data_IF_541427730045
#
_entry.id   IF_541427730045
#
_cell.length_a   1.000
_cell.length_b   1.000
_cell.length_c   1.000
_cell.angle_alpha   90.00
_cell.angle_beta   90.00
_cell.angle_gamma   90.00
#
_symmetry.space_group_name_H-M   'P 1'
#
loop_
_entity.id
_entity.type
_entity.pdbx_description
1 polymer ?
#
# COMPACT_ATOMS: atom_id res chain seq x y z
N UNK A 1 12.84 -22.30 -3.20
CA UNK A 1 11.75 -21.51 -2.35
C UNK A 1 11.33 -20.99 -3.38
N UNK A 2 9.64 -21.03 -3.95
CA UNK A 2 9.39 -19.96 -4.75
C UNK A 2 8.28 -18.90 -4.03
N UNK A 3 8.33 -17.78 -3.52
CA UNK A 3 8.39 -16.62 -2.84
C UNK A 3 6.94 -15.48 -4.22
N UNK A 4 5.81 -16.05 -3.45
CA UNK A 4 4.67 -15.35 -4.60
C UNK A 4 3.76 -14.77 -3.15
N UNK A 5 4.30 -13.98 -2.23
CA UNK A 5 3.32 -13.07 -1.86
C UNK A 5 4.05 -11.62 -1.07
N UNK A 6 4.36 -10.97 -2.43
CA UNK A 6 4.89 -9.49 -2.17
C UNK A 6 3.78 -8.65 -2.11
N UNK A 7 2.74 -8.54 -2.46
CA UNK A 7 1.69 -8.16 -1.80
C UNK A 7 1.63 -8.19 -0.22
N UNK A 8 2.23 -9.11 0.55
CA UNK A 8 2.45 -8.50 1.98
C UNK A 8 3.76 -7.72 2.24
N UNK A 9 4.71 -8.07 1.48
CA UNK A 9 5.92 -7.80 1.63
C UNK A 9 6.91 -8.13 0.43
N UNK A 10 7.58 -7.01 -0.49
CA UNK A 10 8.62 -7.72 -1.26
C UNK A 10 9.48 -8.75 -1.08
N UNK A 11 10.35 -9.86 -1.68
CA UNK A 11 11.21 -10.24 -1.33
C UNK A 11 11.66 -11.14 -2.55
N UNK A 12 12.84 -11.18 -2.74
CA UNK A 12 14.24 -10.60 -2.36
C UNK A 12 14.25 -9.00 -2.85
N UNK A 13 14.97 -8.00 -1.62
CA UNK A 13 15.14 -6.44 -2.06
C UNK A 13 16.70 -6.48 -3.03
N UNK A 14 16.34 -5.44 -3.70
CA UNK A 14 17.69 -5.14 -4.69
C UNK A 14 18.41 -5.43 -3.34
N UNK A 15 20.17 -5.12 -4.10
CA UNK A 15 21.17 -5.46 -3.19
C UNK A 15 21.28 -4.05 -2.75
N UNK A 16 21.06 -3.01 -3.67
CA UNK A 16 21.70 -1.65 -3.04
C UNK A 16 20.65 -1.36 -1.85
N UNK A 17 19.76 -1.95 -1.36
CA UNK A 17 18.82 -1.97 -0.41
C UNK A 17 19.51 -2.28 0.87
N UNK A 18 19.97 -3.16 0.54
CA UNK A 18 20.95 -4.07 1.93
C UNK A 18 21.60 -3.24 2.17
N UNK A 19 22.86 -3.07 0.67
CA UNK A 19 24.01 -2.38 0.96
C UNK A 19 23.69 -0.87 1.55
N UNK A 20 22.65 0.20 1.85
CA UNK A 20 22.41 0.89 2.01
C UNK A 20 22.16 0.84 3.23
N UNK A 21 21.24 -0.15 4.09
CA UNK A 21 20.77 -0.61 5.39
C UNK A 21 22.62 -0.61 6.15
N UNK A 22 23.43 -1.15 5.81
CA UNK A 22 24.32 -1.80 6.52
C UNK A 22 25.41 -0.27 6.43
N UNK A 23 25.24 0.38 5.15
CA UNK A 23 26.20 1.39 5.04
C UNK A 23 25.94 2.59 6.09
N UNK A 24 24.68 2.55 5.99
CA UNK A 24 23.86 3.87 7.22
C UNK A 24 24.17 3.40 8.58
N UNK A 25 24.37 2.63 8.68
CA UNK A 25 24.33 1.77 10.25
C UNK A 25 25.87 2.33 10.49
N UNK A 26 26.67 1.73 9.85
CA UNK A 26 28.39 1.82 9.74
C UNK A 26 28.81 2.93 9.69
N UNK A 27 28.36 3.90 8.68
CA UNK A 27 29.21 5.17 8.72
C UNK A 27 28.32 6.37 8.95
N UNK A 28 27.23 6.10 9.06
CA UNK A 28 26.16 7.53 9.15
C UNK A 28 25.24 7.86 10.28
N UNK A 29 25.74 6.43 11.63
CA UNK A 29 24.92 6.48 12.54
C UNK A 29 24.54 7.50 13.51
N UNK A 30 24.81 8.45 13.61
CA UNK A 30 24.44 10.29 13.92
C UNK A 30 22.96 10.21 13.88
N UNK A 31 22.39 11.29 14.61
CA UNK A 31 21.29 11.49 14.93
C UNK A 31 21.49 12.57 13.38
N UNK A 32 20.15 12.37 12.58
CA UNK A 32 20.10 14.11 11.18
C UNK A 32 19.24 14.65 12.05
N UNK A 33 20.23 15.36 11.57
CA UNK A 33 19.28 17.60 11.64
C UNK A 33 20.18 17.81 12.88
N UNK A 34 20.32 16.57 14.02
CA UNK A 34 21.02 17.95 15.61
C UNK A 34 22.52 17.79 15.74
N UNK A 35 23.39 17.83 14.83
CA UNK A 35 24.83 18.37 15.32
C UNK A 35 25.02 19.08 13.97
N UNK A 36 26.49 19.75 14.43
CA UNK A 36 26.84 20.35 13.21
C UNK A 36 28.19 19.68 12.72
N UNK A 37 28.66 18.45 13.19
CA UNK A 37 29.54 17.35 12.91
C UNK A 37 29.11 16.57 11.99
N UNK A 38 30.10 16.67 10.76
CA UNK A 38 29.93 15.53 9.33
C UNK A 38 29.54 14.97 8.90
N UNK A 39 29.12 13.88 10.19
CA UNK A 39 28.47 12.54 10.25
C UNK A 39 26.89 12.86 10.44
N UNK A 40 26.38 13.93 11.18
CA UNK A 40 24.96 13.93 11.16
C UNK A 40 24.35 14.99 10.12
N UNK A 41 25.17 15.99 9.29
CA UNK A 41 24.97 16.32 8.44
C UNK A 41 24.93 15.46 6.94
N UNK A 42 25.82 14.04 7.30
CA UNK A 42 25.74 13.30 5.96
C UNK A 42 24.52 12.60 5.85
N UNK A 43 23.96 12.41 6.99
CA UNK A 43 22.68 11.52 7.38
C UNK A 43 21.57 12.46 7.16
N UNK A 44 21.49 13.64 7.33
CA UNK A 44 20.74 14.32 7.11
C UNK A 44 20.49 14.87 5.34
N UNK A 45 21.48 14.64 5.08
CA UNK A 45 21.86 14.82 3.51
C UNK A 45 21.17 13.65 3.06
N UNK A 46 21.48 11.85 3.43
CA UNK A 46 20.45 11.23 3.22
C UNK A 46 18.91 11.21 3.51
N UNK A 47 18.67 11.53 4.43
CA UNK A 47 17.38 11.35 4.86
C UNK A 47 16.51 12.62 3.50
N UNK A 48 16.78 13.67 3.38
CA UNK A 48 16.18 14.17 2.72
C UNK A 48 16.39 14.15 0.92
N UNK A 49 17.54 13.11 0.33
CA UNK A 49 17.83 12.45 -0.70
C UNK A 49 16.82 11.99 -1.05
N UNK A 50 16.29 11.03 -0.04
CA UNK A 50 15.12 9.97 0.41
C UNK A 50 14.22 10.58 -0.05
N UNK A 51 13.97 11.86 0.84
CA UNK A 51 12.59 12.61 0.69
C UNK A 51 12.34 13.25 -0.84
N UNK A 52 13.43 13.78 -1.13
CA UNK A 52 13.38 14.18 -2.58
C UNK A 52 12.53 13.09 -3.76
N UNK A 53 13.70 11.63 -3.19
CA UNK A 53 13.74 10.58 -4.42
C UNK A 53 11.92 9.75 -4.62
N UNK A 54 11.32 9.98 -3.05
CA UNK A 54 9.57 9.98 -2.95
C UNK A 54 9.07 10.67 -3.42
N UNK A 55 9.46 12.02 -3.37
CA UNK A 55 8.45 13.41 -4.19
C UNK A 55 8.34 13.17 -5.02
N UNK A 56 9.61 12.92 -6.30
CA UNK A 56 10.00 12.87 -7.68
C UNK A 56 8.80 11.28 -7.78
N UNK A 57 8.66 10.25 -7.23
CA UNK A 57 8.19 9.32 -7.87
C UNK A 57 6.25 9.58 -8.05
N UNK A 58 6.30 10.45 -7.12
CA UNK A 58 4.74 10.38 -6.75
C UNK A 58 4.14 12.17 -7.55
N UNK A 59 5.42 12.85 -7.95
CA UNK A 59 4.91 14.16 -8.64
C UNK A 59 4.85 14.58 -7.14
N UNK A 60 4.77 14.58 -6.15
CA UNK A 60 4.28 15.57 -5.02
C UNK A 60 5.14 16.87 -4.97
N UNK A 61 4.03 18.42 -4.81
CA UNK A 61 4.65 19.18 -5.15
C UNK A 61 6.01 19.92 -4.52
N UNK A 62 6.24 18.99 -3.88
CA UNK A 62 6.68 19.63 -2.37
C UNK A 62 7.16 18.39 -1.52
N UNK A 63 8.74 18.07 -1.62
CA UNK A 63 9.48 17.27 -0.70
C UNK A 63 9.37 17.41 0.86
N UNK A 64 9.24 18.45 1.16
CA UNK A 64 8.98 18.93 2.85
C UNK A 64 7.85 18.34 3.07
N UNK A 65 6.52 17.69 2.42
CA UNK A 65 5.75 17.00 2.54
C UNK A 65 5.41 15.69 2.33
N UNK A 66 6.37 15.52 2.24
CA UNK A 66 6.87 13.62 2.36
C UNK A 66 7.19 13.18 3.97
N UNK A 67 6.34 12.91 4.48
CA UNK A 67 6.08 12.76 6.01
C UNK A 67 6.85 11.11 6.04
N UNK A 68 7.99 10.49 6.51
CA UNK A 68 8.53 9.44 6.72
C UNK A 68 7.75 8.32 8.38
N UNK A 69 6.82 7.14 7.71
CA UNK A 69 6.23 6.82 8.89
C UNK A 69 6.98 5.30 9.23
N UNK A 70 6.40 4.90 10.28
CA UNK A 70 6.73 3.51 10.45
C UNK A 70 6.13 2.27 9.14
N UNK A 71 5.03 2.43 8.59
CA UNK A 71 4.39 1.49 7.89
C UNK A 71 3.09 2.55 6.97
N UNK A 72 2.50 2.09 6.21
CA UNK A 72 1.53 2.51 5.54
C UNK A 72 0.49 2.66 6.55
N UNK A 73 -0.02 1.58 7.38
CA UNK A 73 -1.41 1.85 8.33
C UNK A 73 -1.05 3.06 9.45
N UNK A 74 0.20 3.52 9.55
CA UNK A 74 1.41 4.59 10.60
C UNK A 74 0.73 6.16 10.07
N UNK A 75 0.98 5.87 9.04
CA UNK A 75 0.81 7.12 7.53
C UNK A 75 -0.82 7.29 7.33
N UNK A 76 -1.84 6.09 7.51
CA UNK A 76 -3.27 6.22 7.19
C UNK A 76 -3.79 6.79 8.59
N UNK A 77 -3.47 6.47 9.55
CA UNK A 77 -3.54 6.89 10.98
C UNK A 77 -3.44 8.32 11.00
N UNK A 78 -2.09 8.87 11.05
CA UNK A 78 -2.09 9.69 11.34
C UNK A 78 -2.43 10.88 9.71
N UNK A 79 -3.25 10.62 9.01
CA UNK A 79 -4.19 11.25 7.77
C UNK A 79 -5.23 11.30 8.46
N UNK A 80 -6.21 9.73 8.25
CA UNK A 80 -7.21 10.05 8.88
C UNK A 80 -7.90 10.63 10.64
N UNK A 81 -6.93 10.43 11.79
CA UNK A 81 -7.33 10.70 12.72
C UNK A 81 -6.88 12.45 12.81
N UNK A 82 -5.81 12.87 11.76
CA UNK A 82 -5.39 14.23 12.07
C UNK A 82 -5.86 15.14 11.07
N UNK A 83 -6.85 14.65 9.92
CA UNK A 83 -7.79 15.31 9.52
C UNK A 83 -9.44 15.33 9.63
N UNK A 84 -9.87 14.10 10.04
CA UNK A 84 -11.20 14.45 9.70
C UNK A 84 -11.57 14.38 11.33
N UNK A 85 -12.65 15.23 11.89
CA UNK A 85 -13.42 15.69 12.79
C UNK A 85 -14.19 15.05 13.17
N UNK A 86 -15.00 14.96 14.28
CA UNK A 86 -16.64 15.34 14.44
C UNK A 86 -17.66 16.21 13.49
N UNK A 87 -18.80 15.74 12.95
CA UNK A 87 -19.05 16.29 12.13
C UNK A 87 -19.29 15.96 10.45
N UNK A 88 -17.85 15.92 9.96
CA UNK A 88 -17.22 15.40 8.71
C UNK A 88 -17.55 14.37 8.47
N UNK A 89 -18.09 14.48 6.86
CA UNK A 89 -18.80 13.69 6.07
C UNK A 89 -17.55 12.79 5.17
N UNK A 90 -17.71 11.72 5.38
CA UNK A 90 -16.65 10.29 4.55
C UNK A 90 -17.30 9.66 3.94
N UNK A 91 -16.62 9.43 2.62
CA UNK A 91 -17.30 8.42 1.68
C UNK A 91 -16.18 7.44 1.60
N UNK A 92 -15.82 6.53 1.30
CA UNK A 92 -15.38 5.20 1.33
C UNK A 92 -15.36 3.93 0.44
N UNK A 93 -14.13 3.29 -0.15
CA UNK A 93 -14.74 2.36 -1.26
C UNK A 93 -15.23 0.53 -0.42
N UNK A 94 -15.45 0.00 -1.66
CA UNK A 94 -16.12 -1.81 -0.77
C UNK A 94 -15.14 -2.34 -0.39
N UNK A 95 -13.85 -2.36 -1.14
CA UNK A 95 -12.61 -2.85 -0.91
C UNK A 95 -11.25 -2.36 -0.10
N UNK A 96 -11.33 -2.03 0.70
CA UNK A 96 -11.13 -1.06 1.63
C UNK A 96 -10.61 -2.17 2.77
N UNK A 97 -8.78 -2.40 2.92
CA UNK A 97 -8.36 -2.58 4.10
C UNK A 97 -8.36 -2.14 5.23
N UNK A 98 -8.34 -3.49 6.61
CA UNK A 98 -8.39 -2.52 8.07
C UNK A 98 -7.81 -1.80 8.51
N UNK A 99 -6.64 -1.13 7.42
CA UNK A 99 -5.60 0.13 8.30
C UNK A 99 -6.57 1.40 7.67
N UNK A 100 -7.79 1.05 6.66
CA UNK A 100 -9.10 2.05 6.64
C UNK A 100 -9.77 1.76 7.47
N UNK A 101 -10.48 0.96 7.49
CA UNK A 101 -11.72 0.78 8.25
C UNK A 101 -12.12 0.56 9.44
N UNK A 102 -10.27 0.41 10.28
CA UNK A 102 -10.96 0.25 11.93
C UNK A 102 -10.64 1.46 11.96
N UNK A 103 -9.67 2.79 11.69
CA UNK A 103 -9.84 3.82 11.64
C UNK A 103 -10.81 4.74 12.10
N UNK A 104 -11.65 4.76 10.65
CA UNK A 104 -13.16 4.83 10.16
C UNK A 104 -14.51 4.70 10.99
N UNK A 105 -14.29 3.33 11.32
CA UNK A 105 -15.27 3.11 12.32
C UNK A 105 -14.82 3.90 13.98
N UNK A 106 -13.12 3.67 14.27
CA UNK A 106 -13.22 5.06 15.77
C UNK A 106 -14.10 6.43 15.24
N UNK A 107 -13.57 6.70 14.36
CA UNK A 107 -13.86 8.26 14.17
C UNK A 107 -15.22 8.55 14.00
N UNK A 108 -16.37 7.68 13.56
CA UNK A 108 -17.75 7.33 13.23
C UNK A 108 -18.18 7.27 15.02
N UNK A 109 -17.32 6.99 15.34
CA UNK A 109 -18.09 6.45 17.19
C UNK A 109 -17.44 7.76 17.60
N UNK A 110 -16.76 8.63 17.12
CA UNK A 110 -16.83 9.87 17.60
C UNK A 110 -17.34 11.33 16.71
N UNK A 111 -18.00 10.95 15.84
CA UNK A 111 -19.08 11.76 15.28
C UNK A 111 -18.59 11.98 13.76
N UNK A 112 -18.08 11.40 13.23
CA UNK A 112 -18.14 11.78 11.78
C UNK A 112 -18.95 10.60 11.22
N UNK A 113 -19.37 11.38 10.08
CA UNK A 113 -20.30 10.70 9.41
C UNK A 113 -19.68 9.62 8.25
N UNK A 114 -20.02 8.34 7.93
CA UNK A 114 -18.70 7.49 7.06
C UNK A 114 -19.86 6.48 6.12
N UNK A 115 -19.81 7.02 4.92
CA UNK A 115 -20.59 6.33 4.31
C UNK A 115 -20.38 5.30 3.27
N UNK A 116 -20.35 3.96 3.00
CA UNK A 116 -19.64 3.32 2.15
C UNK A 116 -20.02 2.88 0.41
N UNK A 117 -19.45 3.42 -0.43
CA UNK A 117 -19.75 3.17 -1.78
C UNK A 117 -19.71 1.52 -1.97
N UNK A 118 -20.93 1.07 -3.11
CA UNK A 118 -21.22 0.06 -3.22
C UNK A 118 -20.17 -0.51 -4.51
N UNK A 119 -19.74 -1.70 -4.62
CA UNK A 119 -18.95 -2.62 -5.68
C UNK A 119 -20.33 -2.44 -6.60
N UNK A 120 -19.39 -2.71 -7.78
CA UNK A 120 -19.50 -2.71 -9.48
C UNK A 120 -19.36 -4.40 -9.59
N UNK A 121 -20.38 -5.13 -10.95
CA UNK A 121 -20.11 -5.96 -11.37
C UNK A 121 -18.89 -6.47 -11.51
N UNK A 122 -17.96 -5.39 -11.97
CA UNK A 122 -15.99 -5.81 -12.55
C UNK A 122 -15.51 -5.65 -10.83
N UNK A 123 -16.01 -6.08 -9.98
CA UNK A 123 -15.01 -5.74 -8.63
C UNK A 123 -14.05 -4.90 -8.60
N UNK A 124 -14.79 -3.68 -9.31
CA UNK A 124 -14.47 -2.28 -8.54
C UNK A 124 -15.77 -1.40 -7.89
N UNK A 125 -15.03 -0.02 -7.98
CA UNK A 125 -16.08 1.21 -7.16
C UNK A 125 -17.11 1.33 -8.22
N UNK A 126 -18.45 1.30 -7.79
CA UNK A 126 -19.76 1.79 -8.30
C UNK A 126 -19.57 3.75 -8.39
N UNK A 127 -19.00 4.37 -9.34
CA UNK A 127 -18.75 5.69 -9.34
C UNK A 127 -19.98 6.31 -9.57
N UNK A 128 -21.09 5.92 -9.65
CA UNK A 128 -22.37 6.19 -9.93
C UNK A 128 -22.74 6.64 -8.46
N UNK A 129 -22.37 5.46 -7.52
CA UNK A 129 -22.99 5.38 -6.12
C UNK A 129 -22.45 6.47 -5.45
N UNK A 130 -20.58 6.43 -5.93
CA UNK A 130 -19.97 6.90 -5.36
C UNK A 130 -20.46 8.58 -5.27
N UNK A 131 -20.80 9.10 -6.54
CA UNK A 131 -21.81 10.45 -6.81
C UNK A 131 -22.87 11.02 -6.07
N UNK A 132 -23.74 10.12 -5.91
CA UNK A 132 -24.56 10.10 -5.05
C UNK A 132 -24.43 10.44 -3.81
N UNK A 133 -23.50 9.54 -3.35
CA UNK A 133 -22.93 9.47 -1.50
C UNK A 133 -22.34 11.12 -1.43
N UNK A 134 -21.43 11.46 -2.54
CA UNK A 134 -21.13 12.75 -2.33
C UNK A 134 -21.80 14.13 -2.83
N UNK A 135 -22.76 13.93 -3.11
CA UNK A 135 -24.22 14.86 -3.74
C UNK A 135 -24.22 16.10 -2.76
N UNK A 136 -25.02 15.89 -1.36
CA UNK A 136 -24.58 16.58 -0.60
C UNK A 136 -23.76 17.39 0.43
N UNK A 137 -22.68 16.80 -0.08
CA UNK A 137 -21.20 17.60 0.10
C UNK A 137 -20.43 16.51 0.61
N UNK A 138 -19.30 16.50 0.59
CA UNK A 138 -18.49 15.06 1.26
C UNK A 138 -17.49 16.01 1.42
N UNK A 139 -16.29 15.58 2.94
CA UNK A 139 -15.02 16.26 3.13
C UNK A 139 -14.10 15.75 2.81
N UNK A 140 -14.33 14.20 2.68
CA UNK A 140 -13.00 13.17 2.77
C UNK A 140 -13.50 11.87 1.79
N UNK A 141 -13.32 11.56 0.46
CA UNK A 141 -13.00 10.47 -0.27
C UNK A 141 -11.96 9.61 0.31
N UNK A 142 -11.69 8.09 1.10
CA UNK A 142 -11.01 7.85 1.47
C UNK A 142 -11.14 6.00 0.38
N UNK A 143 -9.83 6.29 -0.18
CA UNK A 143 -9.68 4.64 -1.49
C UNK A 143 -8.32 3.91 -1.42
N UNK A 144 -8.83 2.47 -1.19
CA UNK A 144 -7.90 1.69 -1.47
C UNK A 144 -6.96 1.98 -3.17
N UNK A 145 -6.13 2.28 -4.16
CA UNK A 145 -5.83 2.19 -5.46
C UNK A 145 -5.64 0.95 -6.05
N UNK A 146 -5.37 0.10 -5.22
CA UNK A 146 -5.33 -1.69 -5.29
C UNK A 146 -5.85 -2.21 -4.25
N UNK A 147 -6.95 -3.23 -4.98
CA UNK A 147 -7.29 -4.47 -3.46
C UNK A 147 -6.33 -5.20 -3.39
N UNK A 148 -6.09 -5.54 -2.21
CA UNK A 148 -4.86 -6.26 -1.75
C UNK A 148 -5.60 -7.80 -2.43
N UNK A 149 -6.61 -7.99 -2.28
CA UNK A 149 -7.40 -9.42 -2.67
C UNK A 149 -7.65 -9.74 -4.33
N UNK A 150 -8.47 -8.53 -4.99
CA UNK A 150 -8.46 -8.88 -5.74
C UNK A 150 -7.78 -8.31 -7.47
N UNK A 151 -6.94 -7.57 -6.78
CA UNK A 151 -5.76 -6.80 -8.15
C UNK A 151 -6.57 -5.59 -8.57
N UNK A 152 -8.21 -5.79 -8.06
CA UNK A 152 -8.81 -4.28 -9.12
C UNK A 152 -7.63 -2.96 -8.79
N UNK A 153 -8.02 -2.26 -9.46
CA UNK A 153 -7.31 -0.90 -9.83
C UNK A 153 -8.53 -0.15 -9.52
N UNK A 154 -8.54 0.99 -8.79
CA UNK A 154 -9.50 2.45 -8.29
C UNK A 154 -9.25 3.12 -9.40
N UNK A 155 -10.15 3.78 -10.54
CA UNK A 155 -10.39 5.08 -11.16
C UNK A 155 -9.85 5.73 -10.60
N UNK A 156 -8.90 6.02 -9.71
CA UNK A 156 -8.22 7.53 -9.01
C UNK A 156 -8.70 8.67 -9.61
N UNK A 157 -8.59 9.09 -10.59
CA UNK A 157 -8.45 10.34 -11.08
C UNK A 157 -10.07 10.56 -11.20
N UNK A 158 -11.28 9.93 -11.59
CA UNK A 158 -12.46 9.99 -11.86
C UNK A 158 -13.15 10.19 -10.18
N UNK A 159 -12.50 9.19 -9.39
CA UNK A 159 -13.10 9.33 -8.11
C UNK A 159 -12.30 10.57 -7.79
N UNK A 160 -11.26 11.06 -7.74
CA UNK A 160 -10.68 12.42 -7.11
C UNK A 160 -11.88 13.88 -7.69
N UNK A 161 -12.51 13.46 -9.12
CA UNK A 161 -12.86 14.43 -9.58
C UNK A 161 -14.13 14.72 -9.04
N UNK A 162 -15.18 13.65 -8.69
CA UNK A 162 -16.20 13.18 -7.70
C UNK A 162 -15.96 14.02 -6.19
N UNK A 163 -14.67 13.80 -5.81
CA UNK A 163 -14.83 14.16 -4.82
C UNK A 163 -14.75 15.99 -4.58
N UNK A 164 -13.74 16.21 -5.72
CA UNK A 164 -13.25 17.73 -6.04
C UNK A 164 -15.07 18.58 -6.03
N UNK A 165 -15.43 18.07 -6.72
CA UNK A 165 -16.71 18.64 -7.53
C UNK A 165 -17.66 19.12 -6.29
N UNK A 166 -17.37 18.27 -4.97
CA UNK A 166 -18.78 17.87 -3.82
C UNK A 166 -17.67 18.74 -2.61
N UNK A 167 -16.77 19.19 -3.33
CA UNK A 167 -15.84 20.08 -2.31
C UNK A 167 -15.15 19.44 -1.41
N UNK A 168 -15.14 18.02 -1.18
CA UNK A 168 -14.04 17.08 -0.70
C UNK A 168 -12.86 16.81 -0.86
N UNK A 169 -11.80 16.12 -0.39
CA UNK A 169 -10.51 15.56 -1.10
C UNK A 169 -10.05 14.24 -1.10
N UNK A 170 -9.01 13.65 -1.91
CA UNK A 170 -8.54 12.59 -1.84
C UNK A 170 -7.83 11.90 -0.92
N UNK A 171 -7.82 11.20 0.13
CA UNK A 171 -6.89 10.55 0.69
C UNK A 171 -6.89 9.03 -0.09
N UNK A 172 -6.13 8.26 -0.42
CA UNK A 172 -5.43 7.31 -1.53
C UNK A 172 -4.66 6.52 -0.20
N UNK A 173 -5.19 5.29 0.03
CA UNK A 173 -4.26 4.27 0.44
C UNK A 173 -3.80 3.57 -1.08
N UNK A 174 -2.12 4.12 -0.57
CA UNK A 174 -1.59 3.31 -2.68
C UNK A 174 -0.62 2.68 -1.61
N UNK A 175 -1.08 1.55 -1.06
CA UNK A 175 -0.55 0.39 -0.04
C UNK A 175 -0.21 -0.53 -1.01
N UNK A 176 -0.88 -1.06 -1.72
CA UNK A 176 -0.68 -2.09 -3.11
C UNK A 176 -0.25 -1.79 -4.69
N UNK A 177 -0.92 -0.04 -4.98
CA UNK A 177 0.26 1.04 -6.25
C UNK A 177 1.22 1.24 -6.14
N UNK A 178 1.75 1.89 -4.77
CA UNK A 178 2.88 2.65 -4.48
C UNK A 178 4.16 1.29 -5.62
N UNK A 179 4.52 2.14 -6.78
CA UNK A 179 5.98 0.93 -7.18
C UNK A 179 5.54 0.13 -8.06
N UNK A 180 4.23 -0.45 -8.26
CA UNK A 180 3.60 -1.38 -9.09
C UNK A 180 2.68 -0.54 -9.81
N UNK A 181 2.70 0.60 -9.46
CA UNK A 181 1.79 1.41 -10.97
C UNK A 181 2.26 2.99 -10.60
N UNK A 182 2.32 3.48 -11.95
CA UNK A 182 2.17 5.21 -12.00
C UNK A 182 1.22 5.82 -11.54
N UNK A 183 1.60 6.50 -10.20
CA UNK A 183 1.06 7.41 -9.49
C UNK A 183 1.40 9.22 -9.67
N UNK A 184 1.09 9.68 -10.41
CA UNK A 184 1.11 11.12 -10.55
C UNK A 184 -0.06 12.04 -9.80
N UNK A 185 0.36 12.23 -8.21
CA UNK A 185 -0.58 13.07 -7.45
C UNK A 185 -0.99 13.91 -8.04
N UNK A 186 -0.69 14.97 -9.03
CA UNK A 186 -1.20 15.78 -9.92
C UNK A 186 -2.40 16.03 -10.52
N UNK A 187 -1.79 14.79 -11.50
CA UNK A 187 -2.57 14.58 -12.58
C UNK A 187 -3.81 13.78 -12.20
N UNK A 188 -3.85 12.89 -10.80
CA UNK A 188 -4.71 11.90 -10.24
C UNK A 188 -6.16 13.14 -9.57
N UNK A 189 -4.97 14.35 -9.09
CA UNK A 189 -5.92 15.13 -8.20
C UNK A 189 -5.74 14.22 -6.50
N UNK A 190 -4.44 13.43 -6.37
CA UNK A 190 -4.87 12.95 -5.05
C UNK A 190 -4.32 13.71 -4.06
N UNK A 191 -5.21 14.29 -3.01
CA UNK A 191 -4.66 15.24 -1.63
C UNK A 191 -3.94 14.91 -1.09
N UNK A 192 -3.88 13.11 -0.48
CA UNK A 192 -3.32 12.76 0.62
C UNK A 192 -2.44 11.18 0.00
N UNK A 193 -1.29 11.08 -0.49
CA UNK A 193 -1.15 9.67 -0.20
C UNK A 193 -0.09 8.97 0.81
N UNK A 194 -0.86 7.21 1.29
CA UNK A 194 0.22 7.14 1.71
C UNK A 194 0.79 5.57 1.61
N UNK A 195 1.65 5.41 1.59
CA UNK A 195 2.38 4.08 1.39
C UNK A 195 3.43 3.28 2.29
N UNK A 196 3.27 2.15 1.98
CA UNK A 196 4.32 1.39 2.36
C UNK A 196 5.91 1.51 2.06
N UNK A 197 6.60 1.28 2.88
CA UNK A 197 8.07 1.40 2.00
C UNK A 197 8.36 -0.35 1.61
N UNK A 198 7.96 -0.90 2.26
CA UNK A 198 8.30 -2.59 1.89
C UNK A 198 7.90 -3.51 1.31
N UNK A 199 6.69 -3.01 0.41
CA UNK A 199 6.08 -3.58 -0.49
C UNK A 199 6.30 -2.91 -1.69
N UNK A 200 5.77 -2.77 -3.07
CA UNK A 200 6.35 -1.97 -4.25
C UNK A 200 7.32 -1.10 -4.21
N UNK A 201 7.46 -0.40 -3.17
CA UNK A 201 8.55 0.57 -3.14
C UNK A 201 10.31 -0.04 -2.71
N UNK A 202 10.38 -1.41 -2.42
CA UNK A 202 11.46 -2.00 -2.31
C UNK A 202 12.29 -2.02 -1.43
N UNK A 203 11.52 -1.05 -0.05
CA UNK A 203 12.13 -0.35 1.03
C UNK A 203 12.15 -1.45 1.80
N UNK A 204 12.48 -1.17 3.24
CA UNK A 204 13.24 -2.55 4.42
C UNK A 204 11.39 -2.65 5.16
N UNK A 205 11.21 -2.96 5.59
CA UNK A 205 10.30 -3.25 6.81
C UNK A 205 10.21 -2.30 7.91
N UNK A 206 9.04 -1.80 8.52
CA UNK A 206 9.31 -0.35 9.36
C UNK A 206 9.43 1.02 8.46
N UNK A 207 9.24 0.80 7.56
CA UNK A 207 8.86 2.22 6.91
C UNK A 207 7.78 2.53 6.11
N UNK A 208 7.01 3.75 5.85
CA UNK A 208 6.15 4.10 5.11
C UNK A 208 6.90 5.72 4.60
N UNK A 209 5.20 6.07 4.10
CA UNK A 209 5.54 7.46 3.62
C UNK A 209 4.36 7.73 3.55
N UNK A 210 4.03 9.70 4.20
CA UNK A 210 2.87 10.00 3.89
C UNK A 210 3.02 11.32 3.13
N UNK A 211 2.31 11.33 2.13
CA UNK A 211 2.67 12.32 0.84
C UNK A 211 1.35 13.29 0.90
N UNK A 212 1.41 14.63 1.16
CA UNK A 212 0.38 15.95 1.31
C UNK A 212 0.69 16.24 -0.05
N UNK A 213 -0.94 16.83 -1.22
CA UNK A 213 -0.38 17.88 -2.51
C UNK A 213 -0.22 18.98 -1.78
N UNK A 214 -0.62 19.54 -0.70
CA UNK A 214 -1.31 21.13 -0.13
C UNK A 214 -0.78 21.49 1.62
N UNK A 215 -0.12 22.32 2.25
CA UNK A 215 0.14 22.66 3.70
C UNK A 215 -1.10 22.14 4.36
N UNK A 216 -1.79 21.23 4.73
CA UNK A 216 -3.11 20.50 4.87
C UNK A 216 -2.84 20.58 6.66
N UNK A 217 -3.98 21.09 7.48
CA UNK A 217 -4.12 21.14 8.52
C UNK A 217 -4.20 19.84 9.49
N UNK A 218 -3.24 19.03 9.19
CA UNK A 218 -2.89 17.73 9.97
C UNK A 218 -2.71 17.85 11.11
N UNK A 219 -3.42 17.44 12.18
CA UNK A 219 -3.00 17.54 13.65
C UNK A 219 -2.33 15.92 13.76
N UNK A 220 -0.92 16.87 14.75
CA UNK A 220 0.06 15.69 15.49
C UNK A 220 -0.72 14.86 16.02
N UNK A 221 -0.14 13.82 15.22
CA UNK A 221 -0.32 11.80 15.89
C UNK A 221 0.17 11.62 16.94
N UNK A 222 1.71 12.31 16.82
CA UNK A 222 2.78 11.99 17.83
C UNK A 222 3.45 13.50 18.11
N UNK A 223 3.80 13.67 19.34
CA UNK A 223 4.13 15.37 19.57
C UNK A 223 6.17 14.49 20.72
N UNK A 224 6.62 15.49 20.51
CA UNK A 224 7.88 15.05 21.21
C UNK A 224 9.50 15.95 20.13
N UNK A 225 10.74 15.57 20.83
CA UNK A 225 11.84 16.27 19.76
C UNK A 225 11.95 16.08 18.35
N UNK A 226 11.57 17.03 18.09
CA UNK A 226 12.04 17.31 16.26
C UNK A 226 13.27 17.41 15.62
N UNK A 227 14.00 18.36 16.88
CA UNK A 227 15.19 19.11 16.85
C UNK A 227 15.26 20.27 15.97
N UNK A 228 13.93 20.99 15.69
CA UNK A 228 13.66 21.91 15.46
C UNK A 228 13.08 22.88 16.61
N UNK A 229 12.93 24.36 16.30
CA UNK A 229 12.31 25.21 17.14
C UNK A 229 11.82 24.53 18.68
N UNK A 230 13.31 24.05 19.29
CA UNK A 230 13.41 23.48 20.88
C UNK A 230 12.83 24.38 21.88
N UNK A 231 12.93 25.43 21.63
CA UNK A 231 12.55 26.56 23.07
C UNK A 231 10.63 26.65 22.62
N UNK A 232 9.81 25.62 21.72
CA UNK A 232 8.48 26.03 21.49
C UNK A 232 8.28 24.80 22.68
N UNK A 233 7.24 25.10 23.17
CA UNK A 233 6.36 23.96 24.17
C UNK A 233 5.18 23.24 23.25
N UNK A 234 5.07 23.42 22.20
CA UNK A 234 4.48 23.59 21.31
C UNK A 234 4.81 22.32 20.10
N UNK A 235 4.40 21.18 19.75
CA UNK A 235 4.53 20.90 18.13
C UNK A 235 4.94 21.93 16.80
N UNK A 236 6.25 21.26 16.51
CA UNK A 236 6.15 22.93 15.22
C UNK A 236 4.82 22.54 14.15
N UNK A 237 4.82 23.69 13.58
CA UNK A 237 3.46 23.71 12.49
C UNK A 237 4.08 23.64 11.23
N UNK A 238 5.45 23.95 11.10
CA UNK A 238 5.96 23.08 9.80
C UNK A 238 6.22 21.77 9.60
N UNK A 239 6.04 21.77 8.06
CA UNK A 239 6.23 20.22 7.74
C UNK A 239 8.07 20.24 7.19
N UNK A 240 8.78 19.10 7.22
CA UNK A 240 8.27 17.78 8.11
C UNK A 240 8.10 17.63 9.54
N UNK A 241 8.12 18.94 10.47
CA UNK A 241 8.56 18.10 11.64
C UNK A 241 7.18 18.36 12.34
N UNK A 242 6.22 18.94 11.74
CA UNK A 242 5.14 18.56 12.62
C UNK A 242 4.05 17.47 12.75
N UNK A 243 4.83 16.47 11.76
CA UNK A 243 4.26 14.83 11.31
C UNK A 243 5.50 13.93 12.35
N UNK A 244 6.72 14.42 11.81
CA UNK A 244 8.13 13.42 12.36
C UNK A 244 8.46 14.00 13.77
N UNK A 245 8.46 13.27 14.29
CA UNK A 245 8.58 13.55 15.87
C UNK A 245 9.66 12.18 16.62
N UNK A 246 10.37 12.34 17.34
CA UNK A 246 11.38 11.58 17.72
C UNK A 246 12.62 11.17 16.21
N UNK A 247 13.78 10.49 16.65
CA UNK A 247 14.82 10.02 16.28
C UNK A 247 14.27 9.24 14.63
N UNK A 248 14.49 9.59 13.15
CA UNK A 248 13.86 8.57 12.68
C UNK A 248 14.90 7.75 12.18
N UNK A 249 14.31 6.69 11.91
CA UNK A 249 14.69 4.93 11.35
C UNK A 249 15.58 5.93 10.14
N UNK A 250 16.98 6.11 10.03
CA UNK A 250 18.26 6.50 9.39
C UNK A 250 18.21 5.26 8.34
N UNK A 251 18.67 3.69 9.05
CA UNK A 251 19.03 3.16 8.10
C UNK A 251 17.58 2.40 7.16
N UNK A 252 16.55 2.32 7.80
CA UNK A 252 15.35 1.95 6.95
C UNK A 252 15.09 2.88 5.63
N UNK A 253 15.34 4.27 6.09
CA UNK A 253 14.98 5.20 5.15
C UNK A 253 16.38 5.15 4.27
N UNK A 254 17.65 4.95 4.25
CA UNK A 254 18.09 4.80 3.52
C UNK A 254 18.20 3.50 2.48
N UNK A 255 17.74 2.56 3.09
CA UNK A 255 16.98 1.56 2.14
C UNK A 255 15.97 1.75 1.21
N UNK A 256 15.10 2.31 2.15
CA UNK A 256 13.96 3.05 1.18
C UNK A 256 14.10 3.72 -0.14
N UNK A 257 15.15 4.83 0.23
CA UNK A 257 15.55 5.39 -1.03
C UNK A 257 16.33 5.01 -2.49
N UNK A 258 17.12 3.90 -1.78
CA UNK A 258 17.27 2.61 -2.49
C UNK A 258 16.23 2.15 -3.05
N UNK A 259 15.55 1.79 -2.80
CA UNK A 259 13.67 0.96 -3.34
C UNK A 259 13.47 1.90 -4.23
N UNK A 260 12.95 3.49 -3.99
CA UNK A 260 12.73 4.35 -5.17
C UNK A 260 13.57 4.51 -6.19
N UNK A 261 15.11 4.56 -5.90
CA UNK A 261 16.34 4.53 -7.18
C UNK A 261 15.84 3.44 -8.07
N UNK A 262 15.80 1.74 -7.83
CA UNK A 262 15.78 0.42 -8.20
C UNK A 262 14.47 0.97 -8.85
N UNK A 263 13.61 1.34 -8.80
CA UNK A 263 12.01 1.43 -9.34
C UNK A 263 12.39 2.48 -10.53
N UNK A 264 12.75 3.16 -9.90
CA UNK A 264 13.19 4.10 -11.20
C UNK A 264 14.30 3.63 -12.74
N UNK A 265 14.87 3.14 -11.75
CA UNK A 265 16.50 2.56 -13.34
C UNK A 265 15.54 1.75 -13.57
N UNK A 266 15.07 0.62 -13.23
CA UNK A 266 13.90 -0.70 -14.05
C UNK A 266 12.81 -0.08 -14.78
N UNK A 267 12.28 1.15 -14.38
CA UNK A 267 11.17 1.88 -15.22
C UNK A 267 9.84 1.11 -14.33
N UNK A 268 9.19 1.89 -13.75
CA UNK A 268 7.58 1.41 -13.24
C UNK A 268 6.04 0.62 -14.27
N UNK A 269 6.62 1.26 -15.39
CA UNK A 269 6.25 0.68 -16.60
C UNK A 269 6.31 -0.95 -16.99
N UNK A 270 7.77 -0.53 -16.75
CA UNK A 270 8.23 -2.26 -17.23
C UNK A 270 7.98 -3.13 -15.69
N UNK A 271 8.19 -2.79 -14.83
CA UNK A 271 7.64 -3.65 -13.43
C UNK A 271 6.40 -3.94 -13.55
N UNK A 272 5.70 -3.26 -13.65
CA UNK A 272 4.35 -2.61 -13.84
C UNK A 272 3.90 -4.29 -14.59
N UNK A 273 4.29 -3.92 -15.94
CA UNK A 273 4.23 -4.80 -17.26
C UNK A 273 4.28 -6.01 -17.01
N UNK A 274 5.47 -6.74 -16.62
CA UNK A 274 5.88 -7.91 -16.04
C UNK A 274 4.78 -8.57 -14.67
N UNK A 275 4.75 -7.56 -13.74
CA UNK A 275 3.90 -8.14 -13.08
C UNK A 275 2.25 -8.22 -13.13
N UNK A 276 2.38 -7.78 -13.71
CA UNK A 276 0.30 -7.50 -14.93
C UNK A 276 0.20 -8.91 -15.38
N UNK A 277 1.38 -9.34 -16.54
CA UNK A 277 1.53 -10.81 -17.21
C UNK A 277 1.55 -12.24 -16.86
N UNK A 278 2.75 -11.77 -15.13
CA UNK A 278 2.42 -13.03 -14.83
C UNK A 278 1.30 -13.59 -13.94
N UNK A 279 0.68 -12.43 -13.38
CA UNK A 279 -0.54 -12.61 -12.82
C UNK A 279 -1.58 -12.94 -13.96
N UNK A 280 -1.66 -12.18 -15.09
CA UNK A 280 -2.80 -13.21 -16.13
C UNK A 280 -2.18 -14.59 -16.38
N UNK A 281 -0.97 -14.92 -16.57
CA UNK A 281 -0.27 -16.29 -16.82
C UNK A 281 -1.06 -17.12 -15.83
N UNK A 282 -0.54 -16.73 -14.53
CA UNK A 282 -1.77 -17.64 -13.75
C UNK A 282 -3.00 -17.35 -13.43
N UNK A 283 -3.88 -16.53 -13.81
CA UNK A 283 -5.26 -16.57 -13.48
C UNK A 283 -5.64 -17.51 -14.93
N UNK A 284 -5.51 -17.57 -16.13
CA UNK A 284 -5.60 -17.89 -17.60
C UNK A 284 -5.44 -19.92 -16.87
N UNK A 285 -4.32 -19.80 -16.34
CA UNK A 285 -3.98 -21.30 -16.55
C UNK A 285 -4.67 -21.63 -14.79
N UNK A 286 -5.01 -20.69 -13.80
CA UNK A 286 -5.74 -21.93 -13.00
C UNK A 286 -7.32 -21.90 -13.43
N UNK A 287 -8.16 -20.87 -14.00
CA UNK A 287 -9.36 -20.84 -14.64
C UNK A 287 -9.21 -22.34 -15.39
N UNK A 288 -8.08 -23.03 -16.33
CA UNK A 288 -8.67 -24.47 -16.51
C UNK A 288 -8.49 -25.25 -15.97
N UNK A 289 -8.48 -25.31 -14.56
CA UNK A 289 -8.34 -26.28 -13.69
C UNK A 289 -9.44 -26.41 -13.33
N UNK A 290 -10.06 -27.58 -13.30
CA UNK A 290 -11.32 -28.27 -12.20
C UNK A 290 -11.24 -27.97 -11.07
N UNK A 291 -12.33 -27.42 -10.13
CA UNK A 291 -12.47 -27.20 -9.17
C UNK A 291 -11.81 -26.14 -8.50
N UNK A 292 -11.01 -25.39 -9.30
CA UNK A 292 -10.33 -24.09 -9.12
C UNK A 292 -11.29 -22.85 -9.21
N UNK A 293 -11.42 -22.11 -8.12
CA UNK A 293 -12.05 -20.49 -8.59
C UNK A 293 -11.27 -19.20 -8.63
N UNK A 294 -11.23 -18.59 -9.09
CA UNK A 294 -10.72 -17.53 -9.73
C UNK A 294 -11.48 -15.88 -9.09
N UNK A 295 -10.60 -15.18 -8.01
CA UNK A 295 -11.05 -13.66 -7.72
C UNK A 295 -10.42 -12.60 -7.73
N UNK A 296 -10.02 -12.49 -9.38
CA UNK A 296 -9.57 -11.42 -9.92
C UNK A 296 -10.33 -10.93 -11.03
N UNK A 297 -10.00 -9.61 -11.62
CA UNK A 297 -10.73 -9.40 -12.93
C UNK A 297 -10.11 -10.26 -14.13
N UNK A 298 -10.75 -10.26 -15.02
CA UNK A 298 -10.52 -10.89 -16.04
C UNK A 298 -9.17 -10.87 -16.88
N UNK A 299 -9.16 -9.48 -16.63
CA UNK A 299 -7.26 -8.85 -17.07
C UNK A 299 -6.73 -8.54 -16.21
N UNK A 300 -5.83 -9.17 -14.84
CA UNK A 300 -5.29 -8.37 -13.80
C UNK A 300 -4.60 -6.79 -13.71
N UNK A 301 -4.73 -6.01 -13.62
CA UNK A 301 -3.94 -4.54 -13.71
C UNK A 301 -3.04 -4.89 -12.73
N UNK A 302 -2.82 -5.59 -11.72
CA UNK A 302 -1.70 -5.89 -10.97
C UNK A 302 -1.13 -7.35 -10.78
N UNK A 303 0.12 -7.35 -9.67
CA UNK A 303 0.80 -8.76 -9.88
C UNK A 303 -0.65 -9.94 -8.91
N UNK A 304 -1.49 -9.40 -8.57
CA UNK A 304 -2.21 -10.06 -7.28
C UNK A 304 -3.29 -11.06 -8.07
N UNK A 305 -3.23 -12.05 -7.50
CA UNK A 305 -4.18 -13.59 -7.71
C UNK A 305 -4.99 -13.75 -6.64
N UNK A 306 -5.76 -13.74 -6.46
CA UNK A 306 -6.36 -14.87 -5.59
C UNK A 306 -7.60 -15.93 -6.06
N UNK A 307 -7.24 -17.06 -5.26
CA UNK A 307 -8.13 -18.26 -5.77
C UNK A 307 -8.51 -19.30 -4.35
N UNK A 308 -9.37 -19.90 -5.07
CA UNK A 308 -9.61 -21.16 -4.22
C UNK A 308 -9.61 -22.58 -4.70
N UNK A 309 -9.06 -23.47 -4.07
CA UNK A 309 -9.17 -24.91 -4.80
C UNK A 309 -10.34 -26.26 -4.02
N UNK A 310 -11.09 -26.29 -5.08
CA UNK A 310 -12.30 -26.99 -4.45
C UNK A 310 -12.76 -27.02 -3.16
N UNK A 311 -12.78 -27.79 -2.38
CA UNK A 311 -13.55 -28.03 -0.62
C UNK A 311 -12.06 -27.64 -0.50
N UNK A 312 -10.47 -27.97 -0.40
CA UNK A 312 -9.61 -27.87 0.10
C UNK A 312 -9.94 -26.17 0.60
N UNK A 313 -9.77 -26.13 1.96
CA UNK A 313 -9.76 -24.75 2.56
C UNK A 313 -8.44 -23.83 2.13
N UNK A 314 -8.32 -22.65 2.19
CA UNK A 314 -7.46 -21.92 1.69
C UNK A 314 -6.27 -21.87 2.78
N UNK A 315 -6.91 -22.27 4.11
CA UNK A 315 -5.54 -22.38 5.14
C UNK A 315 -4.96 -23.49 4.69
N UNK A 316 -5.47 -25.20 4.35
CA UNK A 316 -5.07 -26.46 4.08
C UNK A 316 -4.29 -26.16 2.84
N UNK A 317 -4.61 -25.21 1.82
CA UNK A 317 -4.01 -25.33 0.23
C UNK A 317 -2.44 -24.46 0.63
N UNK A 318 -3.26 -23.49 1.70
CA UNK A 318 -1.48 -22.96 2.04
C UNK A 318 -0.37 -23.64 2.51
N UNK A 319 -1.04 -24.57 3.58
CA UNK A 319 0.04 -25.41 4.16
C UNK A 319 0.48 -26.29 2.97
N UNK A 320 0.03 -26.92 2.35
CA UNK A 320 0.16 -27.78 1.51
C UNK A 320 1.61 -27.27 0.41
N UNK A 321 0.98 -26.04 -0.06
CA UNK A 321 1.98 -24.96 -1.03
C UNK A 321 3.16 -24.97 -0.21
N UNK A 322 3.41 -24.94 1.23
CA UNK A 322 4.68 -24.52 1.82
C UNK A 322 5.51 -25.49 1.75
N UNK A 323 4.76 -26.80 2.22
CA UNK A 323 5.33 -27.99 3.09
C UNK A 323 5.79 -29.02 2.38
N UNK A 324 5.02 -28.82 0.93
CA UNK A 324 5.03 -30.24 -0.12
C UNK A 324 5.65 -29.96 -1.09
N UNK A 325 5.81 -28.44 -1.36
CA UNK A 325 6.00 -28.01 -2.86
C UNK A 325 6.82 -26.72 -2.90
N UNK A 326 7.32 -26.35 -1.68
CA UNK A 326 8.04 -25.11 -1.22
C UNK A 326 7.75 -23.77 -1.65
N UNK A 327 6.64 -23.51 -2.06
CA UNK A 327 6.01 -22.32 -2.67
C UNK A 327 5.56 -21.51 -1.52
N UNK A 328 5.41 -19.80 -1.68
CA UNK A 328 5.17 -19.52 -0.26
C UNK A 328 4.22 -18.58 -0.93
N UNK A 329 2.62 -18.77 -0.31
CA UNK A 329 1.44 -18.00 -0.89
C UNK A 329 0.55 -17.03 0.67
N UNK A 330 0.20 -16.14 0.78
CA UNK A 330 -0.85 -15.77 1.88
C UNK A 330 -2.47 -16.67 1.28
N UNK A 331 -2.39 -16.94 2.82
CA UNK A 331 -4.14 -17.41 3.29
C UNK A 331 -4.96 -16.54 3.92
N UNK A 332 -6.51 -16.68 4.07
CA UNK A 332 -7.37 -15.97 4.95
C UNK A 332 -8.08 -15.18 4.28
N UNK A 333 -8.38 -13.57 4.97
CA UNK A 333 -9.12 -12.65 4.77
C UNK A 333 -8.37 -11.61 4.67
N UNK A 334 -6.93 -11.66 4.18
CA UNK A 334 -5.70 -10.94 3.72
C UNK A 334 -6.03 -8.83 4.21
N UNK A 335 -6.47 -8.90 5.71
CA UNK A 335 -6.85 -8.00 6.31
C UNK A 335 -7.73 -7.09 5.25
N UNK A 336 -9.06 -7.47 4.85
CA UNK A 336 -9.69 -6.94 3.85
C UNK A 336 -11.34 -7.68 4.18
N UNK A 337 -11.88 -7.65 5.45
CA UNK A 337 -13.27 -9.01 5.31
C UNK A 337 -13.89 -8.61 4.81
N UNK A 338 -14.29 -7.10 4.85
CA UNK A 338 -15.15 -6.45 3.56
C UNK A 338 -15.57 -6.74 2.34
N UNK A 339 -14.09 -6.86 1.52
CA UNK A 339 -14.16 -7.42 0.34
C UNK A 339 -14.09 -9.26 0.38
N UNK A 340 -14.40 -9.81 0.99
CA UNK A 340 -14.11 -11.27 0.85
C UNK A 340 -15.99 -11.53 1.25
N UNK A 341 -16.57 -10.38 1.89
CA UNK A 341 -17.94 -10.16 1.83
C UNK A 341 -18.72 -10.00 0.37
N UNK A 342 -18.18 -9.22 -0.12
CA UNK A 342 -18.31 -8.89 -1.34
C UNK A 342 -18.30 -9.89 -2.54
N UNK A 343 -17.04 -10.47 -2.39
CA UNK A 343 -17.04 -11.51 -3.70
C UNK A 343 -17.23 -12.95 -2.91
N UNK A 344 -18.20 -13.02 -2.06
CA UNK A 344 -18.49 -14.54 -1.39
C UNK A 344 -18.18 -15.44 -1.20
N UNK A 345 -16.20 -14.64 -0.24
CA UNK A 345 -15.44 -15.90 0.44
C UNK A 345 -15.28 -15.85 1.75
N UNK A 346 -16.42 -14.62 2.17
CA UNK A 346 -16.39 -14.67 3.80
C UNK A 346 -16.81 -15.81 4.09
N UNK A 347 -16.55 -16.68 5.73
CA UNK A 347 -15.84 -16.19 6.44
C UNK A 347 -14.22 -16.66 6.45
N UNK A 348 -13.72 -17.62 5.42
CA UNK A 348 -12.90 -18.32 4.70
C UNK A 348 -11.51 -17.92 4.09
N UNK A 349 -12.27 -16.81 4.11
CA UNK A 349 -10.70 -16.29 2.62
C UNK A 349 -10.31 -16.83 1.38
N UNK A 350 -9.33 -16.76 1.01
CA UNK A 350 -8.62 -17.33 -0.14
C UNK A 350 -7.15 -16.98 -0.05
N UNK A 351 -6.53 -18.17 -1.21
CA UNK A 351 -5.22 -18.55 -1.37
C UNK A 351 -5.09 -16.91 -2.20
N UNK A 352 -3.76 -15.97 -1.75
CA UNK A 352 -3.45 -14.97 -2.70
C UNK A 352 -2.30 -15.73 -3.58
N UNK A 353 -1.91 -15.37 -4.40
CA UNK A 353 -0.29 -15.39 -5.28
C UNK A 353 -0.68 -13.62 -5.19
N UNK A 354 0.78 -13.18 -5.33
CA UNK A 354 1.29 -12.10 -5.80
C UNK A 354 2.48 -12.17 -6.20
N UNK A 355 3.04 -11.58 -7.51
CA UNK A 355 4.27 -11.13 -7.64
C UNK A 355 5.27 -9.67 -7.98
N UNK A 356 5.92 -9.59 -8.01
CA UNK A 356 7.09 -8.67 -8.24
C UNK A 356 8.41 -8.85 -8.65
N UNK A 357 9.24 -7.64 -8.77
CA UNK A 357 9.86 -7.58 -10.05
C UNK A 357 11.16 -8.69 -9.94
N UNK A 358 11.21 -9.93 -9.05
CA UNK A 358 11.88 -10.66 -10.07
C UNK A 358 11.35 -12.39 -9.71
N UNK A 359 9.75 -12.00 -9.49
CA UNK A 359 9.38 -13.40 -10.32
C UNK A 359 9.11 -13.39 -11.72
N UNK A 360 9.20 -14.99 -12.34
CA UNK A 360 8.94 -15.54 -13.27
C UNK A 360 7.94 -16.16 -13.80
N UNK A 361 8.19 -16.64 -15.20
CA UNK A 361 6.99 -17.65 -15.61
C UNK A 361 7.00 -18.80 -15.18
N UNK A 362 8.37 -19.11 -14.58
CA UNK A 362 8.62 -20.27 -14.19
C UNK A 362 8.11 -21.05 -12.55
N UNK A 363 7.83 -19.40 -11.78
CA UNK A 363 6.90 -19.55 -10.99
C UNK A 363 5.48 -19.70 -10.76
N UNK A 364 5.04 -19.33 -12.29
CA UNK A 364 4.11 -19.31 -12.66
C UNK A 364 3.53 -20.63 -12.75
N UNK A 365 4.08 -21.46 -13.27
CA UNK A 365 4.60 -23.24 -14.01
C UNK A 365 4.31 -23.71 -12.60
N UNK A 366 5.77 -23.28 -11.52
CA UNK A 366 5.34 -24.11 -10.38
C UNK A 366 4.37 -24.15 -9.26
N UNK A 367 3.43 -22.68 -9.44
CA UNK A 367 2.42 -23.23 -8.71
C UNK A 367 1.01 -24.13 -9.28
N UNK A 368 0.87 -23.65 -10.65
CA UNK A 368 -0.42 -24.39 -11.20
C UNK A 368 0.24 -26.11 -10.98
N UNK A 369 1.11 -26.43 -11.42
CA UNK A 369 1.47 -27.82 -11.24
C UNK A 369 1.55 -28.27 -9.68
N UNK A 370 1.60 -27.18 -8.72
CA UNK A 370 0.85 -27.91 -7.37
C UNK A 370 -0.16 -27.58 -6.93
N UNK A 371 -1.04 -26.73 -7.47
CA UNK A 371 -2.50 -26.23 -7.70
C UNK A 371 -2.86 -27.77 -8.44
N UNK A 372 -3.25 -28.18 -9.60
CA UNK A 372 -3.31 -29.21 -9.85
C UNK A 372 -3.27 -30.87 -9.39
N UNK A 373 -2.41 -30.69 -8.76
CA UNK A 373 -1.77 -31.90 -7.66
C UNK A 373 -2.85 -31.97 -6.38
N UNK A 374 -2.93 -30.22 -6.08
CA UNK A 374 -3.74 -30.79 -5.09
C UNK A 374 -5.59 -30.60 -5.37
N UNK A 375 -5.71 -30.11 -6.32
CA UNK A 375 -7.32 -30.14 -6.60
C UNK A 375 -7.55 -31.42 -7.54
N UNK A 376 -6.78 -32.58 -7.42
CA UNK A 376 -6.77 -34.00 -7.82
C UNK A 376 -6.93 -35.01 -6.61
N UNK A 377 -5.95 -34.56 -5.47
CA UNK A 377 -6.19 -35.25 -4.29
C UNK A 377 -7.06 -35.48 -3.43
N UNK A 378 -7.96 -36.54 -2.91
CA UNK A 378 -8.72 -37.21 -2.03
C UNK A 378 -7.86 -36.69 -0.80
N UNK A 379 -8.39 -35.73 -0.33
CA UNK A 379 -7.94 -35.40 1.02
C UNK A 379 -9.28 -35.83 1.88
N UNK A 380 -9.10 -36.90 2.62
CA UNK A 380 -10.04 -37.86 3.52
C UNK A 380 -9.71 -36.98 5.26
#
# INVERSE_FOLDING_TARGET
MVYLDNAATTWPKPEAVYRAIDTAMRQHGANPGRGAYRMSVDAEALVDGTRQAVASLFNAPNAQRVIFTLNCTDALNIALKGLIKPGDRVVTGPFEHNSVTRPLHTLQRTGAQVAVARSNSALGIDLDHLRALCREGVDYVVVSHVSNVTGCVAPVKEIAAIAHAHGGMLILDAAQGAGALDIDMQDMGVDVLAAPGHKGLYGPMGTGVLVLAAALPVQPFREGGTGFQSESPGQPTEYPWRLEAGTPNLPGIAGLGEGVRFIRSAGIGAIAQQEAALAQMLADQLRKIDNVSVFCDQVPGTGVVSFRVGTVGAALTGTILDSSFGIAVRTGLHCAPATHQAIGTFPEGTVRASFGAFNTESDVDALVAAVRQIGTASYH
#
